data_IF_806792721173
#
_entry.id   IF_806792721173
#
_cell.length_a   1.000
_cell.length_b   1.000
_cell.length_c   1.000
_cell.angle_alpha   90.00
_cell.angle_beta   90.00
_cell.angle_gamma   90.00
#
_symmetry.space_group_name_H-M   'P 1'
#
loop_
_entity.id
_entity.type
_entity.pdbx_description
1 polymer ?
#
# COMPACT_ATOMS: atom_id res chain seq x y z
N UNK A 1 2.25 44.07 -53.41
CA UNK A 1 1.07 43.81 -54.20
C UNK A 1 -0.31 43.28 -53.79
N UNK A 2 -1.29 43.65 -53.94
CA UNK A 2 -2.53 43.26 -53.29
C UNK A 2 -3.55 42.19 -54.39
N UNK A 3 -3.85 41.37 -53.78
CA UNK A 3 -5.03 40.76 -54.44
C UNK A 3 -5.75 40.10 -53.35
N UNK A 4 -7.31 40.07 -53.53
CA UNK A 4 -8.10 39.67 -52.75
C UNK A 4 -8.78 38.14 -53.75
N UNK A 5 -9.10 37.87 -52.78
CA UNK A 5 -10.82 37.39 -53.67
C UNK A 5 -10.94 35.74 -52.41
N UNK A 6 -11.91 35.86 -51.55
CA UNK A 6 -13.41 35.62 -51.79
C UNK A 6 -13.39 34.28 -52.28
N UNK A 7 -14.03 33.69 -51.61
CA UNK A 7 -14.92 32.56 -52.18
C UNK A 7 -16.21 32.32 -50.58
N UNK A 8 -17.41 32.51 -50.70
CA UNK A 8 -18.93 32.53 -49.96
C UNK A 8 -18.88 30.63 -50.45
N UNK A 9 -18.95 29.55 -49.40
CA UNK A 9 -20.06 28.86 -50.09
C UNK A 9 -20.81 28.48 -48.49
N UNK A 10 -22.22 28.27 -49.04
CA UNK A 10 -23.27 28.51 -48.28
C UNK A 10 -23.56 27.41 -47.72
N UNK A 11 -25.01 27.68 -46.34
CA UNK A 11 -25.55 26.68 -45.48
C UNK A 11 -25.80 25.52 -46.40
N UNK A 12 -25.78 24.82 -44.95
CA UNK A 12 -27.35 23.76 -45.15
C UNK A 12 -27.05 22.98 -43.68
N UNK A 13 -28.27 23.28 -43.19
CA UNK A 13 -28.77 22.95 -42.18
C UNK A 13 -29.48 21.91 -42.27
N UNK A 14 -28.87 20.77 -41.54
CA UNK A 14 -29.71 19.37 -41.11
C UNK A 14 -29.66 19.36 -39.71
N UNK A 15 -30.85 19.82 -38.91
CA UNK A 15 -31.26 19.71 -37.52
C UNK A 15 -31.92 18.52 -37.54
N UNK A 16 -31.56 17.01 -36.95
CA UNK A 16 -32.19 15.93 -37.23
C UNK A 16 -33.62 16.57 -36.04
N UNK A 17 -34.74 15.70 -36.31
CA UNK A 17 -36.12 15.93 -35.86
C UNK A 17 -36.12 16.09 -34.28
N UNK A 18 -36.57 16.58 -33.57
CA UNK A 18 -36.69 16.59 -32.44
C UNK A 18 -37.96 15.63 -31.99
N UNK A 19 -37.76 13.93 -31.20
CA UNK A 19 -38.94 13.42 -31.38
C UNK A 19 -39.88 14.09 -30.50
N UNK A 20 -41.31 13.70 -30.49
CA UNK A 20 -42.02 13.85 -29.56
C UNK A 20 -42.29 13.70 -28.35
N UNK A 21 -41.82 14.37 -27.49
CA UNK A 21 -42.20 14.14 -26.13
C UNK A 21 -43.51 14.68 -25.76
N UNK A 22 -44.64 13.22 -25.41
CA UNK A 22 -45.63 13.20 -25.49
C UNK A 22 -45.63 13.36 -23.77
N UNK A 23 -46.80 14.30 -23.26
CA UNK A 23 -46.47 14.95 -21.70
C UNK A 23 -47.45 13.98 -21.43
N UNK A 24 -47.55 12.72 -20.89
CA UNK A 24 -48.22 11.91 -20.30
C UNK A 24 -48.24 12.32 -18.85
N UNK A 25 -49.16 12.48 -18.60
CA UNK A 25 -49.50 12.80 -16.98
C UNK A 25 -49.00 11.59 -16.39
N UNK A 26 -48.46 11.39 -15.35
CA UNK A 26 -48.67 10.20 -14.56
C UNK A 26 -49.57 9.22 -14.20
N UNK A 27 -50.04 7.84 -14.18
CA UNK A 27 -51.55 7.40 -13.94
C UNK A 27 -51.71 7.60 -12.29
N UNK A 28 -52.86 7.73 -12.18
CA UNK A 28 -53.72 7.89 -10.63
C UNK A 28 -53.18 6.75 -9.79
N UNK A 29 -52.43 6.79 -8.58
CA UNK A 29 -52.13 6.20 -7.81
C UNK A 29 -53.63 5.22 -7.06
N UNK A 30 -54.15 4.45 -6.99
CA UNK A 30 -54.56 3.35 -6.58
C UNK A 30 -54.44 2.74 -5.25
N UNK A 31 -55.14 3.14 -4.25
CA UNK A 31 -54.48 1.85 -3.03
C UNK A 31 -54.22 0.22 -3.29
N UNK A 32 -54.82 -0.03 -4.20
CA UNK A 32 -54.28 -1.35 -4.85
C UNK A 32 -53.42 -1.24 -5.29
N UNK A 33 -52.78 -0.45 -5.57
CA UNK A 33 -51.08 -0.12 -6.82
C UNK A 33 -50.44 -0.48 -5.94
N UNK A 34 -50.64 -0.58 -4.46
CA UNK A 34 -49.45 -0.65 -3.27
C UNK A 34 -49.04 -2.12 -2.77
N UNK A 35 -49.52 -3.11 -3.59
CA UNK A 35 -49.30 -4.23 -2.49
C UNK A 35 -48.95 -5.00 -3.98
N UNK A 36 -47.66 -5.01 -4.22
CA UNK A 36 -46.84 -6.53 -4.60
C UNK A 36 -45.24 -5.88 -4.84
N UNK A 37 -44.80 -4.36 -4.14
CA UNK A 37 -42.70 -4.60 -4.68
C UNK A 37 -42.74 -5.76 -3.21
N UNK A 38 -42.17 -6.49 -3.84
CA UNK A 38 -41.19 -7.96 -3.10
C UNK A 38 -39.93 -6.82 -3.27
N UNK A 39 -39.14 -6.68 -2.22
CA UNK A 39 -38.06 -6.37 -2.29
C UNK A 39 -37.42 -7.41 -2.14
N UNK A 40 -36.88 -8.22 -2.86
CA UNK A 40 -35.99 -9.09 -2.69
C UNK A 40 -34.72 -9.24 -1.72
N UNK A 41 -35.27 -10.11 -0.43
CA UNK A 41 -33.89 -10.06 0.38
C UNK A 41 -32.85 -9.92 0.11
N UNK A 42 -32.05 -9.00 0.22
CA UNK A 42 -30.66 -9.13 0.14
C UNK A 42 -29.84 -10.58 -0.28
N UNK A 43 -29.82 -11.00 -1.80
CA UNK A 43 -29.26 -12.34 -2.28
C UNK A 43 -27.86 -12.19 -1.15
N UNK A 44 -28.01 -13.53 -0.78
CA UNK A 44 -26.19 -13.69 -0.04
C UNK A 44 -25.53 -13.02 -0.90
N UNK A 45 -24.50 -12.17 -0.47
CA UNK A 45 -23.51 -11.19 -0.63
C UNK A 45 -22.60 -11.84 -1.87
N UNK A 46 -22.82 -11.56 -2.99
CA UNK A 46 -21.91 -11.89 -4.69
C UNK A 46 -20.80 -12.21 -3.63
N UNK A 47 -20.19 -13.31 -4.12
CA UNK A 47 -19.12 -13.40 -3.16
C UNK A 47 -18.34 -12.67 -4.19
N UNK A 48 -17.60 -12.28 -3.42
CA UNK A 48 -16.38 -10.76 -3.89
C UNK A 48 -15.40 -11.65 -4.92
N UNK A 49 -15.45 -11.05 -5.49
CA UNK A 49 -13.83 -10.97 -6.09
C UNK A 49 -12.93 -11.25 -5.29
N UNK A 50 -11.78 -12.03 -4.65
CA UNK A 50 -10.58 -11.88 -4.24
C UNK A 50 -10.28 -10.57 -3.99
N UNK A 51 -10.60 -10.12 -3.11
CA UNK A 51 -10.24 -8.31 -2.00
C UNK A 51 -8.48 -8.56 -2.02
N UNK A 52 -8.20 -7.79 -2.02
CA UNK A 52 -7.20 -6.70 -1.23
C UNK A 52 -7.60 -7.79 0.16
N UNK A 53 -6.67 -8.46 0.15
CA UNK A 53 -6.82 -9.62 1.78
C UNK A 53 -6.19 -10.93 1.62
N UNK A 54 -5.63 -11.47 0.66
CA UNK A 54 -4.98 -12.74 0.89
C UNK A 54 -3.24 -12.06 1.26
N UNK A 55 -2.59 -11.98 2.14
CA UNK A 55 -0.90 -11.86 2.12
C UNK A 55 -0.03 -12.36 1.18
N UNK A 56 0.79 -12.43 0.82
CA UNK A 56 1.90 -12.48 0.03
C UNK A 56 2.44 -13.96 0.84
N UNK A 57 2.08 -15.44 0.56
CA UNK A 57 2.50 -16.25 1.25
C UNK A 57 3.54 -17.02 1.58
N UNK A 58 5.03 -15.99 0.93
CA UNK A 58 6.09 -16.45 1.08
C UNK A 58 7.09 -15.44 1.72
N UNK A 59 5.73 -14.18 2.03
CA UNK A 59 6.45 -13.21 3.22
C UNK A 59 5.77 -13.52 4.36
N UNK A 60 4.99 -14.51 5.02
CA UNK A 60 4.05 -15.09 5.85
C UNK A 60 5.74 -16.25 6.45
N UNK A 61 5.94 -16.99 5.12
CA UNK A 61 6.88 -17.67 5.62
C UNK A 61 8.40 -17.44 6.26
N UNK A 62 8.71 -16.28 5.40
CA UNK A 62 10.05 -15.97 5.67
C UNK A 62 9.65 -15.38 6.69
N UNK A 63 8.88 -14.25 7.91
CA UNK A 63 8.83 -13.94 8.91
C UNK A 63 8.72 -15.08 9.78
N UNK A 64 7.82 -16.24 9.72
CA UNK A 64 8.04 -17.40 10.49
C UNK A 64 9.11 -18.19 10.30
N UNK A 65 9.82 -18.75 9.67
CA UNK A 65 10.85 -19.74 9.36
C UNK A 65 11.78 -19.05 9.73
N UNK A 66 12.16 -17.84 9.34
CA UNK A 66 13.52 -17.34 9.07
C UNK A 66 14.27 -16.17 10.39
N UNK A 67 12.75 -15.60 10.72
CA UNK A 67 12.76 -14.78 11.68
C UNK A 67 12.01 -14.91 13.07
N UNK A 68 11.62 -15.83 13.11
CA UNK A 68 10.66 -16.71 14.27
C UNK A 68 9.39 -15.45 14.52
N UNK A 69 9.08 -14.68 13.91
CA UNK A 69 7.98 -13.65 13.97
C UNK A 69 6.43 -14.72 13.60
N UNK A 70 5.78 -14.75 14.34
CA UNK A 70 4.02 -14.97 14.48
C UNK A 70 2.84 -14.08 14.86
N UNK A 71 3.55 -12.81 16.04
CA UNK A 71 2.57 -12.27 16.72
C UNK A 71 2.51 -11.13 15.59
N UNK A 72 3.16 -10.59 14.74
CA UNK A 72 3.02 -9.54 13.60
C UNK A 72 1.74 -9.47 12.57
N UNK A 73 0.88 -8.58 12.43
CA UNK A 73 0.06 -8.60 11.46
C UNK A 73 0.83 -7.99 10.00
N UNK A 74 0.39 -8.71 9.01
CA UNK A 74 0.82 -8.41 7.28
C UNK A 74 -0.19 -7.67 7.12
N UNK A 75 0.43 -6.64 5.97
CA UNK A 75 -0.49 -6.05 5.22
C UNK A 75 0.23 -5.84 3.70
N UNK A 76 0.39 -7.38 3.47
CA UNK A 76 1.42 -7.20 1.71
C UNK A 76 0.40 -7.70 0.83
N UNK A 77 -0.36 -7.60 0.35
CA UNK A 77 -1.65 -8.21 -0.54
C UNK A 77 -0.73 -8.88 -1.92
N UNK A 78 -0.36 -10.04 -2.09
CA UNK A 78 -0.04 -10.67 -3.43
C UNK A 78 -0.23 -10.31 -4.60
N UNK A 79 -1.50 -9.42 -4.78
CA UNK A 79 -1.52 -8.62 -6.46
C UNK A 79 -0.90 -7.64 -6.11
N UNK A 80 -0.49 -6.53 -5.14
CA UNK A 80 0.63 -5.80 -4.83
C UNK A 80 1.83 -5.82 -5.35
N UNK A 81 2.53 -6.93 -4.40
CA UNK A 81 3.43 -7.65 -5.16
C UNK A 81 3.54 -8.08 -6.28
N UNK A 82 2.59 -8.54 -7.02
CA UNK A 82 2.84 -8.83 -8.71
C UNK A 82 2.66 -7.58 -9.48
N UNK A 83 1.98 -6.94 -8.97
CA UNK A 83 1.70 -5.52 -9.94
C UNK A 83 3.02 -4.52 -9.76
N UNK A 84 3.77 -4.43 -8.18
CA UNK A 84 4.96 -4.08 -8.19
C UNK A 84 6.38 -4.51 -8.85
N UNK A 85 6.29 -5.96 -9.19
CA UNK A 85 7.49 -6.98 -10.15
C UNK A 85 7.25 -6.37 -11.00
N UNK A 86 5.99 -6.50 -11.44
CA UNK A 86 5.62 -6.45 -13.18
C UNK A 86 6.01 -4.93 -14.12
N UNK A 87 5.99 -3.76 -12.95
CA UNK A 87 6.42 -2.53 -13.29
C UNK A 87 8.28 -2.44 -13.22
N UNK A 88 8.70 -3.28 -12.67
CA UNK A 88 10.28 -3.42 -12.64
C UNK A 88 10.80 -4.41 -12.42
N UNK A 89 10.83 -5.30 -13.54
CA UNK A 89 11.10 -7.00 -13.64
C UNK A 89 12.58 -7.19 -13.60
N UNK A 90 13.46 -6.38 -13.71
CA UNK A 90 15.18 -6.46 -13.36
C UNK A 90 15.48 -6.12 -11.61
N UNK A 91 16.25 -7.00 -10.86
CA UNK A 91 16.68 -6.64 -9.90
C UNK A 91 16.75 -7.65 -9.02
N UNK A 92 16.79 -7.36 -7.43
CA UNK A 92 16.03 -8.12 -6.48
C UNK A 92 14.55 -8.39 -6.18
N UNK A 93 14.70 -9.59 -6.09
CA UNK A 93 13.27 -9.45 -5.55
C UNK A 93 12.42 -9.27 -4.56
N UNK A 94 10.99 -9.68 -4.26
CA UNK A 94 10.55 -8.91 -3.64
C UNK A 94 11.03 -10.02 -2.23
N UNK A 95 11.34 -11.13 -2.13
CA UNK A 95 11.43 -11.90 -1.09
C UNK A 95 13.12 -11.50 -0.40
N UNK A 96 13.92 -11.20 -1.02
CA UNK A 96 15.45 -11.09 -1.00
C UNK A 96 15.15 -9.14 -0.44
N UNK A 97 14.71 -8.36 -0.76
CA UNK A 97 14.48 -6.64 -0.48
C UNK A 97 13.24 -6.98 0.90
N UNK A 98 12.51 -8.20 1.25
CA UNK A 98 12.33 -8.26 2.87
C UNK A 98 13.09 -9.05 3.36
N UNK A 99 13.86 -9.78 2.99
CA UNK A 99 14.53 -10.48 4.00
C UNK A 99 16.19 -8.70 4.58
N UNK A 100 16.41 -7.91 3.51
CA UNK A 100 17.17 -7.01 3.70
C UNK A 100 16.77 -5.88 4.16
N UNK A 101 14.95 -5.73 4.19
CA UNK A 101 14.45 -4.98 5.09
C UNK A 101 14.88 -5.04 7.38
N UNK A 102 13.83 -6.64 6.59
CA UNK A 102 14.08 -7.07 8.05
C UNK A 102 15.51 -7.23 9.07
N UNK A 103 16.24 -7.53 8.04
CA UNK A 103 17.43 -7.49 8.78
C UNK A 103 18.16 -5.60 8.89
N UNK A 104 17.42 -4.91 8.26
CA UNK A 104 18.31 -3.56 8.44
C UNK A 104 17.52 -3.10 9.98
N UNK A 105 16.38 -3.34 9.94
CA UNK A 105 15.53 -3.47 11.36
C UNK A 105 16.71 -3.59 12.44
N UNK A 106 16.66 -4.64 12.12
CA UNK A 106 17.38 -5.49 13.50
C UNK A 106 18.67 -5.25 14.07
N UNK A 107 19.43 -4.56 12.84
CA UNK A 107 20.65 -4.62 12.72
C UNK A 107 21.49 -3.39 12.70
N UNK A 108 20.76 -2.30 11.49
CA UNK A 108 20.78 -1.06 11.36
C UNK A 108 20.41 -0.05 12.48
N UNK A 109 21.92 0.48 13.03
CA UNK A 109 21.24 2.05 13.83
C UNK A 109 21.99 2.96 13.57
N UNK A 110 22.39 2.98 12.50
CA UNK A 110 23.24 4.85 11.64
C UNK A 110 22.21 5.57 11.61
N UNK A 111 20.86 5.28 11.45
CA UNK A 111 19.85 6.72 11.65
C UNK A 111 19.46 6.42 12.84
N UNK A 112 19.72 7.41 13.73
CA UNK A 112 19.19 8.02 15.14
C UNK A 112 17.60 8.14 15.17
N UNK A 113 16.85 7.71 13.84
CA UNK A 113 15.36 7.84 13.76
C UNK A 113 14.90 6.39 13.58
N UNK A 114 15.99 5.60 13.40
CA UNK A 114 15.42 3.79 13.33
C UNK A 114 14.63 2.92 14.69
N UNK A 115 14.37 1.91 14.26
CA UNK A 115 13.88 1.69 15.72
C UNK A 115 14.95 1.00 16.19
N UNK A 116 15.89 0.37 16.03
CA UNK A 116 17.23 -0.32 16.71
C UNK A 116 17.60 0.85 17.83
N UNK A 117 18.07 2.35 16.36
CA UNK A 117 18.33 3.40 17.52
C UNK A 117 17.02 3.69 18.40
N UNK A 118 16.36 3.76 18.23
CA UNK A 118 14.71 3.77 19.52
C UNK A 118 15.12 3.37 20.22
N UNK A 119 15.48 2.22 20.07
CA UNK A 119 15.14 0.88 21.34
C UNK A 119 16.64 1.03 22.45
N UNK A 120 17.51 1.61 21.53
CA UNK A 120 19.14 1.95 22.06
C UNK A 120 19.04 3.17 23.11
N UNK A 121 18.22 3.64 22.16
CA UNK A 121 17.88 5.50 23.37
C UNK A 121 16.94 5.12 24.67
N UNK A 122 16.15 4.47 24.52
CA UNK A 122 15.27 4.03 25.56
C UNK A 122 15.99 3.03 26.38
N UNK A 123 17.53 2.62 26.27
CA UNK A 123 18.01 1.71 27.25
C UNK A 123 19.06 2.65 27.45
N UNK A 124 19.19 4.37 27.22
CA UNK A 124 20.24 5.31 27.60
C UNK A 124 21.66 4.76 27.09
N UNK A 125 21.45 3.82 25.92
CA UNK A 125 23.22 3.88 25.46
C UNK A 125 23.28 4.66 24.18
N UNK A 126 24.44 5.48 24.11
CA UNK A 126 24.54 6.09 22.99
C UNK A 126 25.66 5.49 22.10
N UNK A 127 26.53 5.20 22.76
CA UNK A 127 27.93 4.10 21.94
C UNK A 127 27.05 2.36 22.37
N UNK A 128 26.74 2.04 21.61
CA UNK A 128 26.28 0.22 21.44
C UNK A 128 27.14 -0.48 21.63
N UNK A 129 27.73 -1.32 22.72
CA UNK A 129 28.62 -2.41 22.24
C UNK A 129 28.34 -3.79 21.65
N UNK A 130 28.93 -4.67 21.12
CA UNK A 130 28.08 -6.07 20.54
C UNK A 130 27.12 -6.63 21.18
N UNK A 131 27.50 -6.45 22.27
CA UNK A 131 26.28 -7.58 23.32
C UNK A 131 25.05 -6.45 23.77
N UNK A 132 24.86 -5.07 24.18
CA UNK A 132 24.33 -4.19 23.64
C UNK A 132 23.04 -4.08 22.70
N UNK A 133 23.51 -4.44 21.27
CA UNK A 133 23.21 -4.43 20.12
C UNK A 133 22.31 -5.54 20.00
N UNK A 134 22.79 -6.78 20.31
CA UNK A 134 22.09 -8.41 20.50
C UNK A 134 21.03 -7.96 21.31
N UNK A 135 20.91 -7.39 22.51
CA UNK A 135 20.09 -7.18 23.46
C UNK A 135 18.74 -6.23 23.19
N UNK A 136 19.42 -5.32 22.02
CA UNK A 136 18.25 -3.78 21.61
C UNK A 136 17.78 -4.72 20.96
N UNK A 137 18.37 -5.64 19.88
CA UNK A 137 18.16 -6.23 18.63
C UNK A 137 17.18 -7.27 18.99
N UNK A 138 16.99 -8.36 20.05
CA UNK A 138 16.25 -8.93 20.67
C UNK A 138 14.85 -8.20 21.26
N UNK A 139 14.96 -7.35 21.78
CA UNK A 139 14.10 -6.15 22.50
C UNK A 139 13.26 -5.40 20.89
N UNK A 140 13.84 -5.25 19.93
CA UNK A 140 12.78 -5.33 19.02
C UNK A 140 12.27 -6.05 18.07
N UNK A 141 12.70 -7.47 18.02
CA UNK A 141 11.98 -8.54 17.83
C UNK A 141 11.35 -8.99 18.69
N UNK A 142 11.48 -8.69 19.88
CA UNK A 142 9.94 -8.97 20.68
C UNK A 142 9.24 -7.90 20.58
N UNK A 143 9.26 -6.34 20.36
CA UNK A 143 7.79 -5.98 20.12
C UNK A 143 7.51 -6.25 18.85
N UNK A 144 8.12 -6.68 17.87
CA UNK A 144 7.66 -7.00 16.16
C UNK A 144 6.57 -8.05 16.54
N UNK A 145 7.37 -8.96 17.47
CA UNK A 145 6.26 -10.16 17.70
C UNK A 145 4.98 -9.96 18.93
N UNK A 146 4.59 -8.63 18.73
CA UNK A 146 3.11 -8.36 19.74
C UNK A 146 2.19 -8.28 18.92
N UNK A 147 0.85 -8.16 19.36
CA UNK A 147 -0.34 -8.03 18.99
C UNK A 147 -0.50 -6.52 18.26
N UNK A 148 -0.54 -5.89 17.63
CA UNK A 148 -0.44 -4.90 17.23
C UNK A 148 0.93 -4.01 16.70
N UNK A 149 2.01 -4.35 16.49
CA UNK A 149 2.59 -4.49 15.81
C UNK A 149 2.64 -5.01 14.23
N UNK A 150 2.61 -4.24 13.00
CA UNK A 150 2.75 -4.26 11.86
C UNK A 150 3.37 -3.92 10.56
N UNK A 151 3.19 -4.51 9.59
CA UNK A 151 4.50 -4.69 7.87
C UNK A 151 3.55 -4.52 7.18
N UNK A 152 3.88 -3.32 6.52
CA UNK A 152 3.05 -3.07 5.01
C UNK A 152 4.11 -3.26 3.99
N UNK A 153 4.03 -3.61 2.70
CA UNK A 153 4.39 -2.88 1.19
C UNK A 153 3.94 -2.01 1.17
N UNK A 154 4.46 -0.73 0.93
CA UNK A 154 4.27 0.81 0.38
C UNK A 154 3.91 0.23 -0.73
N UNK A 155 2.49 0.77 -1.07
CA UNK A 155 2.04 1.43 -2.49
C UNK A 155 2.13 2.34 -3.29
N UNK A 156 2.11 2.83 -4.08
CA UNK A 156 2.02 4.09 -5.16
C UNK A 156 0.75 4.68 -4.67
N UNK A 157 0.99 5.87 -4.34
CA UNK A 157 -0.24 6.79 -3.49
C UNK A 157 -0.99 6.24 -2.61
N UNK A 158 -0.75 5.51 -1.43
CA UNK A 158 -1.18 4.56 -0.58
C UNK A 158 -0.60 5.52 0.68
N UNK A 159 -1.55 5.39 2.31
CA UNK A 159 -1.19 6.56 3.20
C UNK A 159 0.10 6.00 3.79
N UNK A 160 1.02 4.98 3.80
CA UNK A 160 2.01 5.14 3.84
C UNK A 160 3.34 5.35 3.64
N UNK A 161 3.42 6.69 3.32
CA UNK A 161 4.07 6.87 2.13
C UNK A 161 5.43 7.33 2.68
N UNK A 162 6.89 7.18 2.52
CA UNK A 162 7.73 7.13 3.26
C UNK A 162 8.76 8.78 3.25
N UNK A 163 9.02 9.25 4.07
CA UNK A 163 9.16 10.48 4.55
C UNK A 163 10.26 11.39 3.83
N UNK A 164 11.31 10.84 3.13
CA UNK A 164 12.36 10.88 2.59
C UNK A 164 12.40 11.44 0.91
N UNK A 165 11.11 10.75 0.37
CA UNK A 165 10.73 11.10 -0.73
C UNK A 165 10.87 10.00 -1.91
N UNK A 166 11.37 8.61 -1.49
CA UNK A 166 11.82 7.35 -2.00
C UNK A 166 10.53 7.01 -2.33
N UNK A 167 10.68 6.28 -4.09
CA UNK A 167 9.57 5.41 -4.86
C UNK A 167 9.93 4.54 -5.06
N UNK A 168 8.73 3.92 -4.88
CA UNK A 168 8.49 1.70 -5.02
C UNK A 168 8.38 2.29 -6.43
N UNK A 169 9.14 2.71 -7.39
CA UNK A 169 9.36 2.11 -9.08
C UNK A 169 10.63 1.96 -8.97
N UNK A 170 11.60 2.62 -8.22
CA UNK A 170 13.15 2.09 -7.97
C UNK A 170 13.51 1.52 -6.42
N UNK A 171 12.34 1.46 -6.13
CA UNK A 171 12.62 0.45 -4.35
C UNK A 171 11.86 -0.53 -4.01
N UNK A 172 12.03 -1.28 -3.29
CA UNK A 172 10.97 -1.59 -2.11
C UNK A 172 10.75 -0.92 -1.06
N UNK A 173 9.94 -1.22 -0.87
CA UNK A 173 9.71 -0.24 0.51
C UNK A 173 9.00 -0.49 1.42
N UNK A 174 9.43 -0.71 2.86
CA UNK A 174 8.46 -1.84 3.90
C UNK A 174 8.47 -0.48 4.88
N UNK A 175 6.87 -0.45 5.45
CA UNK A 175 6.86 0.29 6.51
C UNK A 175 6.27 -0.56 7.81
N UNK A 176 6.91 -0.81 8.73
CA UNK A 176 7.03 -1.09 10.35
C UNK A 176 6.15 -0.54 10.99
N UNK A 177 4.86 -0.44 11.85
CA UNK A 177 4.37 0.11 12.75
C UNK A 177 4.43 -0.66 14.08
N UNK A 178 4.77 -0.11 15.14
CA UNK A 178 4.88 -1.12 16.59
C UNK A 178 4.32 -0.17 17.58
N UNK A 179 3.63 -0.36 18.44
CA UNK A 179 2.99 0.08 19.87
C UNK A 179 2.08 0.37 19.07
N UNK A 180 0.65 -0.30 18.90
CA UNK A 180 -0.38 0.07 18.17
C UNK A 180 -0.61 1.30 17.41
N UNK A 181 0.29 1.75 16.31
CA UNK A 181 0.37 2.61 15.09
C UNK A 181 0.98 3.81 15.88
N UNK A 182 1.94 3.90 16.80
CA UNK A 182 2.19 4.96 17.17
C UNK A 182 3.35 5.63 16.56
N UNK A 183 4.26 4.74 16.38
CA UNK A 183 5.73 4.91 15.66
C UNK A 183 5.75 4.16 14.11
N UNK A 184 6.16 4.85 13.18
CA UNK A 184 6.46 4.25 12.20
C UNK A 184 7.93 4.49 11.45
N UNK A 185 8.21 3.07 10.97
CA UNK A 185 9.52 2.92 10.86
C UNK A 185 9.47 2.50 8.89
N UNK A 186 10.38 3.27 8.32
CA UNK A 186 10.36 2.71 6.95
C UNK A 186 12.34 2.11 6.93
N UNK A 187 11.68 0.60 6.20
CA UNK A 187 12.97 0.33 5.38
C UNK A 187 13.07 0.27 3.92
N UNK A 188 13.67 0.82 3.48
CA UNK A 188 14.23 0.79 1.84
C UNK A 188 15.26 -0.11 1.30
N UNK A 189 14.60 -1.23 0.13
CA UNK A 189 15.72 -1.59 -0.04
C UNK A 189 15.87 -1.48 -1.74
N UNK A 190 17.02 -0.80 -2.05
CA UNK A 190 17.37 -0.48 -3.42
C UNK A 190 17.11 -1.89 -4.79
N UNK A 191 16.23 -1.81 -5.88
CA UNK A 191 15.43 -2.71 -6.56
C UNK A 191 16.64 -3.11 -7.31
N UNK A 192 17.74 -2.67 -7.96
CA UNK A 192 19.09 -2.81 -8.48
C UNK A 192 20.27 -3.67 -7.18
N UNK A 193 19.72 -4.21 -6.41
CA UNK A 193 20.60 -4.42 -5.35
C UNK A 193 21.61 -4.16 -5.07
N UNK A 194 22.36 -2.45 -5.62
CA UNK A 194 23.66 -2.55 -5.28
C UNK A 194 23.69 -1.80 -4.46
N UNK A 195 22.41 -1.23 -3.83
CA UNK A 195 22.16 -0.49 -2.38
C UNK A 195 21.94 -1.51 -1.32
N UNK A 196 22.70 -1.26 0.31
CA UNK A 196 22.35 -2.25 1.41
C UNK A 196 20.98 -1.46 1.51
N UNK A 197 20.02 -2.26 1.98
CA UNK A 197 18.80 -1.67 2.45
C UNK A 197 19.27 -0.88 3.85
N UNK A 198 18.67 0.34 4.06
CA UNK A 198 18.52 1.43 5.01
C UNK A 198 17.39 1.37 5.55
N UNK A 199 17.52 1.82 6.54
CA UNK A 199 15.72 1.78 7.62
C UNK A 199 16.19 4.01 8.61
N UNK A 200 14.98 3.99 9.00
CA UNK A 200 14.38 5.15 9.51
C UNK A 200 13.24 4.95 10.55
N UNK A 201 12.91 6.07 11.04
CA UNK A 201 11.42 6.35 11.67
C UNK A 201 10.97 8.08 11.35
N UNK A 202 9.70 7.70 11.57
CA UNK A 202 9.15 9.45 10.99
C UNK A 202 9.70 10.02 12.37
N UNK A 203 9.97 11.37 12.45
CA UNK A 203 10.35 12.21 13.25
C UNK A 203 9.33 13.10 14.15
#
# INVERSE_FOLDING_TARGET
MKFSAILLAAFAAAMPARAAQTSAWPPLVTPETLGAIAVPAPGNPVRALPKDGVNYSAAEEILIKEFGMTGISLDIPEAQVGSQMQQSPAGLCFEQALRSALNSFLTDYSDSTGPLASILSGMGIAKPTKSELKQASKKLMQQMNMPGAHLYLVRDNGPHQPSRGEKVSVNWIFNLRLNNYSNSYWAVADRSGNKAAYNYGSN
#
